data_IF_449566815941
#
_entry.id   IF_449566815941
#
_cell.length_a   1.000
_cell.length_b   1.000
_cell.length_c   1.000
_cell.angle_alpha   90.00
_cell.angle_beta   90.00
_cell.angle_gamma   90.00
#
_symmetry.space_group_name_H-M   'P 1'
#
loop_
_entity.id
_entity.type
_entity.pdbx_description
1 polymer ?
#
# COMPACT_ATOMS: atom_id res chain seq x y z
N UNK A 1 44.59 -4.81 7.05
CA UNK A 1 43.29 -3.62 6.44
C UNK A 1 43.21 -3.80 4.90
N UNK A 2 43.66 -3.77 4.25
CA UNK A 2 43.39 -3.92 2.37
C UNK A 2 42.52 -5.10 2.20
N UNK A 3 42.81 -6.19 2.73
CA UNK A 3 42.22 -7.47 2.74
C UNK A 3 40.83 -7.93 2.99
N UNK A 4 40.49 -7.37 4.25
CA UNK A 4 39.57 -7.05 5.35
C UNK A 4 38.27 -6.25 3.77
N UNK A 5 38.60 -5.45 3.61
CA UNK A 5 37.87 -4.11 2.45
C UNK A 5 37.81 -4.67 1.14
N UNK A 6 38.67 -5.86 1.14
CA UNK A 6 38.50 -6.48 -0.68
C UNK A 6 36.97 -7.69 -0.60
N UNK A 7 37.44 -8.75 1.25
CA UNK A 7 36.41 -9.88 1.24
C UNK A 7 34.86 -8.72 1.83
N UNK A 8 35.07 -7.72 2.13
CA UNK A 8 33.39 -6.63 2.28
C UNK A 8 33.28 -6.84 1.23
N UNK A 9 33.76 -6.01 0.32
CA UNK A 9 32.98 -6.23 -0.97
C UNK A 9 32.74 -7.12 -2.00
N UNK A 10 33.92 -8.37 -1.72
CA UNK A 10 33.40 -9.50 -2.98
C UNK A 10 31.96 -9.93 -1.57
N UNK A 11 31.51 -9.72 -0.65
CA UNK A 11 30.47 -10.53 0.14
C UNK A 11 29.39 -9.65 -0.28
N UNK A 12 29.74 -8.76 -0.34
CA UNK A 12 28.62 -7.37 -0.94
C UNK A 12 28.23 -7.56 -2.17
N UNK A 13 29.02 -7.99 -3.22
CA UNK A 13 28.66 -8.42 -4.58
C UNK A 13 28.08 -9.72 -4.41
N UNK A 14 28.19 -10.53 -4.03
CA UNK A 14 27.55 -11.88 -4.04
C UNK A 14 26.10 -11.77 -3.36
N UNK A 15 25.91 -11.07 -2.42
CA UNK A 15 24.21 -10.59 -2.11
C UNK A 15 23.41 -10.22 -3.13
N UNK A 16 24.22 -8.68 -4.10
CA UNK A 16 23.46 -8.42 -5.13
C UNK A 16 23.46 -9.64 -6.02
N UNK A 17 24.50 -10.23 -6.69
CA UNK A 17 24.11 -11.31 -7.33
C UNK A 17 22.96 -12.52 -6.80
N UNK A 18 23.11 -12.72 -5.79
CA UNK A 18 21.91 -13.69 -5.18
C UNK A 18 20.40 -13.12 -5.28
N UNK A 19 20.20 -11.60 -5.27
CA UNK A 19 18.82 -11.10 -4.98
C UNK A 19 18.55 -10.71 -6.43
N UNK A 20 19.69 -10.74 -8.10
CA UNK A 20 19.35 -10.69 -8.49
C UNK A 20 18.77 -12.00 -9.84
N UNK A 21 19.27 -13.43 -8.56
CA UNK A 21 18.91 -13.99 -9.74
C UNK A 21 17.38 -14.80 -9.03
N UNK A 22 16.86 -14.11 -8.55
CA UNK A 22 15.20 -14.78 -8.14
C UNK A 22 14.45 -14.61 -8.85
N UNK A 23 14.19 -13.48 -10.23
CA UNK A 23 13.19 -13.47 -10.94
C UNK A 23 13.51 -14.56 -12.13
N UNK A 24 14.75 -14.74 -12.65
CA UNK A 24 15.66 -15.55 -13.39
C UNK A 24 15.45 -17.16 -13.23
N UNK A 25 15.63 -17.36 -11.94
CA UNK A 25 14.98 -18.39 -11.32
C UNK A 25 13.76 -19.14 -11.27
N UNK A 26 12.70 -18.06 -11.36
CA UNK A 26 11.07 -17.79 -11.29
C UNK A 26 11.15 -18.61 -12.84
N UNK A 27 11.38 -17.86 -13.62
CA UNK A 27 11.33 -18.41 -14.84
C UNK A 27 12.04 -19.70 -15.35
N UNK A 28 13.20 -19.68 -14.80
CA UNK A 28 13.54 -21.06 -15.03
C UNK A 28 12.47 -23.05 -14.64
N UNK A 29 12.07 -21.70 -13.17
CA UNK A 29 11.38 -22.67 -12.92
C UNK A 29 9.77 -23.63 -13.46
N UNK A 30 9.49 -21.91 -14.02
CA UNK A 30 8.19 -22.42 -14.81
C UNK A 30 8.28 -23.31 -15.65
N UNK A 31 9.32 -23.23 -17.00
CA UNK A 31 10.15 -23.56 -18.25
C UNK A 31 10.07 -25.18 -17.80
N UNK A 32 10.86 -25.81 -16.76
CA UNK A 32 11.06 -26.74 -16.65
C UNK A 32 9.60 -28.02 -16.03
N UNK A 33 8.65 -27.06 -15.50
CA UNK A 33 7.16 -27.62 -14.92
C UNK A 33 6.07 -27.23 -15.52
N UNK A 34 5.99 -26.69 -16.81
CA UNK A 34 5.06 -25.57 -17.77
C UNK A 34 3.94 -26.65 -17.68
N UNK A 35 4.47 -27.75 -18.07
CA UNK A 35 3.12 -28.86 -18.39
C UNK A 35 1.87 -29.11 -17.06
N UNK A 36 3.20 -29.00 -15.80
CA UNK A 36 2.48 -29.77 -14.90
C UNK A 36 2.06 -28.10 -14.25
N UNK A 37 2.33 -27.27 -14.79
CA UNK A 37 1.61 -25.54 -14.07
C UNK A 37 0.13 -25.48 -14.91
N UNK A 38 0.17 -25.68 -16.39
CA UNK A 38 -0.79 -25.98 -17.23
C UNK A 38 -2.27 -26.22 -16.89
N UNK A 39 -1.74 -28.10 -16.44
CA UNK A 39 -2.80 -28.64 -15.91
C UNK A 39 -3.31 -28.50 -14.53
N UNK A 40 -2.80 -27.91 -13.84
CA UNK A 40 -2.99 -27.98 -11.90
C UNK A 40 -3.38 -26.41 -11.85
N UNK A 41 -2.42 -25.45 -12.05
CA UNK A 41 -2.67 -24.12 -12.01
C UNK A 41 -3.70 -23.12 -12.53
N UNK A 42 -3.98 -23.38 -14.01
CA UNK A 42 -4.24 -22.69 -15.20
C UNK A 42 -5.86 -22.34 -14.70
N UNK A 43 -6.63 -21.41 -14.70
CA UNK A 43 -7.73 -21.06 -14.11
C UNK A 43 -8.60 -20.63 -15.38
N UNK A 44 -8.37 -20.54 -16.46
CA UNK A 44 -9.02 -20.41 -17.57
C UNK A 44 -9.12 -21.35 -18.57
N UNK A 45 -9.05 -22.60 -17.90
CA UNK A 45 -8.82 -23.94 -18.76
C UNK A 45 -10.13 -24.10 -19.70
N UNK A 46 -11.45 -23.39 -19.23
CA UNK A 46 -12.57 -23.05 -20.10
C UNK A 46 -12.56 -22.08 -21.10
N UNK A 47 -11.41 -21.23 -21.34
CA UNK A 47 -11.62 -20.17 -22.47
C UNK A 47 -9.72 -19.88 -22.78
N UNK A 48 -10.23 -20.84 -24.32
CA UNK A 48 -8.70 -21.12 -24.34
C UNK A 48 -8.66 -19.60 -25.40
N UNK A 49 -9.26 -19.20 -25.40
CA UNK A 49 -9.17 -17.50 -26.17
C UNK A 49 -8.30 -16.74 -25.29
N UNK A 50 -8.32 -16.92 -24.17
CA UNK A 50 -7.36 -15.98 -23.29
C UNK A 50 -5.95 -16.24 -22.66
N UNK A 51 -5.63 -17.66 -23.72
CA UNK A 51 -4.13 -18.10 -23.65
C UNK A 51 -3.32 -17.75 -22.34
N UNK A 52 -4.04 -18.52 -21.21
CA UNK A 52 -3.57 -18.27 -20.39
C UNK A 52 -1.98 -19.37 -20.15
N UNK A 53 -1.57 -20.45 -20.65
CA UNK A 53 -0.85 -21.33 -21.14
C UNK A 53 0.06 -21.46 -19.96
N UNK A 54 -0.38 -21.34 -18.67
CA UNK A 54 0.57 -21.17 -17.31
C UNK A 54 0.66 -19.56 -16.36
N UNK A 55 0.73 -18.19 -17.51
CA UNK A 55 0.85 -17.42 -17.47
C UNK A 55 0.24 -16.79 -16.51
N UNK A 56 -1.05 -16.50 -15.74
CA UNK A 56 -1.66 -16.00 -14.95
C UNK A 56 -0.77 -16.87 -13.44
N UNK A 57 -0.40 -17.88 -13.66
CA UNK A 57 0.12 -18.60 -12.38
C UNK A 57 1.77 -17.72 -12.61
N UNK A 58 2.66 -17.49 -13.62
CA UNK A 58 3.94 -16.89 -13.65
C UNK A 58 3.59 -15.17 -12.93
N UNK A 59 2.24 -14.86 -13.58
CA UNK A 59 2.40 -13.14 -13.20
C UNK A 59 2.25 -13.35 -11.79
N UNK A 60 1.47 -14.51 -11.09
CA UNK A 60 1.22 -14.36 -9.45
C UNK A 60 2.49 -14.71 -8.69
N UNK A 61 3.52 -15.64 -9.24
CA UNK A 61 4.61 -15.54 -8.75
C UNK A 61 5.47 -14.45 -8.57
N UNK A 62 5.42 -13.51 -9.86
CA UNK A 62 6.75 -12.76 -10.15
C UNK A 62 6.01 -11.18 -9.08
N UNK A 63 4.52 -11.45 -9.28
CA UNK A 63 3.55 -9.95 -8.40
C UNK A 63 4.27 -10.92 -6.72
N UNK A 64 4.35 -12.02 -6.54
CA UNK A 64 4.92 -12.05 -4.32
C UNK A 64 6.32 -11.83 -4.83
N UNK A 65 7.22 -12.05 -5.77
CA UNK A 65 8.45 -11.83 -5.61
C UNK A 65 8.64 -10.42 -5.38
N UNK A 66 7.90 -9.54 -6.05
CA UNK A 66 8.24 -7.95 -5.56
C UNK A 66 7.51 -7.09 -4.53
N UNK A 67 6.05 -8.00 -4.18
CA UNK A 67 5.36 -7.69 -2.90
C UNK A 67 6.78 -7.94 -1.48
N UNK A 68 7.54 -9.13 -1.49
CA UNK A 68 8.34 -9.34 -0.62
C UNK A 68 9.56 -8.38 -0.72
N UNK A 69 9.86 -8.01 -1.55
CA UNK A 69 11.16 -6.69 -1.80
C UNK A 69 10.38 -5.09 -1.07
N UNK A 70 9.58 -4.97 -1.72
CA UNK A 70 8.97 -4.11 -0.82
C UNK A 70 8.38 -3.56 0.67
N UNK A 71 7.54 -4.79 0.98
CA UNK A 71 7.12 -4.94 2.19
C UNK A 71 7.78 -5.07 3.74
N UNK A 72 8.72 -6.05 3.49
CA UNK A 72 9.81 -6.41 4.75
C UNK A 72 10.62 -5.66 5.50
N UNK A 73 11.20 -4.89 4.45
CA UNK A 73 12.24 -3.95 5.09
C UNK A 73 11.91 -2.61 5.89
N UNK A 74 10.55 -1.76 4.79
CA UNK A 74 10.11 -0.66 4.95
C UNK A 74 8.51 -0.93 6.28
N UNK A 75 8.16 -2.00 6.11
CA UNK A 75 7.07 -1.54 6.90
C UNK A 75 7.37 -1.42 8.65
N UNK A 76 8.40 -2.90 8.22
CA UNK A 76 8.82 -3.11 9.83
C UNK A 76 9.56 -1.95 10.51
N UNK A 77 10.45 -1.53 9.49
CA UNK A 77 11.45 -0.20 9.89
C UNK A 77 10.38 1.00 10.37
N UNK A 78 9.18 1.31 9.37
CA UNK A 78 8.36 2.32 9.61
C UNK A 78 7.10 2.07 10.86
N UNK A 79 7.12 1.34 11.54
CA UNK A 79 6.22 0.54 12.34
C UNK A 79 7.29 0.37 13.84
N UNK A 80 8.46 0.32 13.57
CA UNK A 80 9.52 0.58 14.42
C UNK A 80 9.80 2.01 14.95
N UNK A 81 9.83 2.71 13.99
CA UNK A 81 10.41 3.90 13.99
C UNK A 81 8.67 4.84 14.55
N UNK A 82 7.30 4.82 14.26
CA UNK A 82 6.67 5.36 14.70
C UNK A 82 5.81 4.26 15.72
N UNK A 83 6.11 3.21 16.26
CA UNK A 83 5.47 2.80 17.36
C UNK A 83 5.85 3.43 18.59
N UNK A 84 4.88 4.88 18.84
CA UNK A 84 4.53 5.03 20.13
C UNK A 84 4.12 4.72 20.95
N UNK A 85 4.05 3.45 22.00
CA UNK A 85 3.34 3.26 22.93
C UNK A 85 2.92 4.53 24.03
N UNK A 86 1.35 5.13 22.91
CA UNK A 86 0.94 5.86 23.97
C UNK A 86 0.38 5.34 25.41
N UNK A 87 1.12 5.34 26.21
CA UNK A 87 0.66 5.37 28.05
C UNK A 87 -0.28 6.03 27.65
N UNK A 88 -2.12 5.35 27.68
CA UNK A 88 -3.63 6.08 28.01
C UNK A 88 -3.42 6.22 29.58
N UNK A 89 -2.89 7.20 30.34
CA UNK A 89 -2.99 7.91 31.49
C UNK A 89 -4.68 8.26 31.05
N UNK A 90 -5.64 7.96 32.49
CA UNK A 90 -6.75 8.80 32.05
C UNK A 90 -6.36 10.25 32.00
N UNK A 91 -6.23 10.81 30.81
CA UNK A 91 -6.51 12.39 30.94
C UNK A 91 -7.65 12.86 30.42
N UNK A 92 -8.62 13.35 31.45
CA UNK A 92 -9.39 13.79 31.02
C UNK A 92 -9.13 15.45 30.24
N UNK A 93 -9.37 15.15 29.07
CA UNK A 93 -9.76 16.22 27.77
C UNK A 93 -10.34 17.35 28.36
N UNK A 94 -10.55 18.33 28.60
CA UNK A 94 -11.66 19.26 29.31
C UNK A 94 -11.13 20.36 28.11
N UNK A 95 -12.28 20.46 26.35
CA UNK A 95 -11.62 21.25 26.10
C UNK A 95 -12.30 22.40 26.05
N UNK A 96 -11.48 23.73 26.54
CA UNK A 96 -12.39 25.40 26.74
C UNK A 96 -12.02 26.07 25.86
N UNK A 97 -13.23 26.22 24.96
CA UNK A 97 -13.48 27.35 24.35
C UNK A 97 -13.74 28.62 24.36
N UNK A 98 -13.06 29.90 24.19
CA UNK A 98 -13.38 30.87 24.81
C UNK A 98 -13.48 31.27 23.23
N UNK A 99 -14.69 31.84 22.55
CA UNK A 99 -15.21 32.12 21.35
C UNK A 99 -15.12 33.69 21.98
N UNK A 100 -14.55 34.71 21.52
CA UNK A 100 -14.43 36.40 20.97
C UNK A 100 -15.74 36.45 20.15
N UNK A 101 -16.64 37.11 20.17
CA UNK A 101 -17.71 37.41 19.52
C UNK A 101 -17.58 39.38 19.48
N UNK A 102 -16.69 39.47 18.35
CA UNK A 102 -16.39 40.73 17.59
C UNK A 102 -17.87 41.50 16.83
N UNK A 103 -18.49 42.28 17.69
CA UNK A 103 -19.68 42.90 16.99
C UNK A 103 -19.67 43.41 15.75
N UNK A 104 -19.89 43.19 14.86
CA UNK A 104 -19.99 43.85 13.38
C UNK A 104 -21.46 44.73 13.18
N UNK A 105 -21.47 45.71 13.41
CA UNK A 105 -22.80 46.51 13.50
C UNK A 105 -22.32 46.77 11.56
N UNK A 106 -23.57 46.49 11.21
CA UNK A 106 -24.17 47.39 10.07
C UNK A 106 -24.08 46.36 8.60
N UNK A 107 -25.35 46.26 8.11
CA UNK A 107 -25.62 46.16 6.65
C UNK A 107 -26.93 45.43 6.58
N UNK A 108 -27.79 45.49 7.19
CA UNK A 108 -29.46 45.64 6.45
C UNK A 108 -29.41 44.60 5.64
N UNK A 109 -30.66 43.73 6.03
CA UNK A 109 -31.68 43.03 5.27
C UNK A 109 -31.90 41.47 4.48
N UNK A 110 -32.10 40.55 5.90
CA UNK A 110 -32.94 39.82 5.19
C UNK A 110 -32.47 38.72 4.26
N UNK A 111 -31.93 37.72 5.17
CA UNK A 111 -32.54 36.09 5.16
C UNK A 111 -31.44 35.23 6.07
N UNK A 112 -32.76 34.04 6.89
CA UNK A 112 -32.79 32.85 7.07
C UNK A 112 -31.89 32.24 8.32
N UNK A 113 -32.03 31.85 9.41
CA UNK A 113 -31.37 30.85 9.98
C UNK A 113 -30.29 29.57 9.24
N UNK A 114 -29.05 30.37 9.10
CA UNK A 114 -28.34 28.74 8.41
C UNK A 114 -27.63 27.57 9.44
N UNK A 115 -28.35 26.51 9.45
CA UNK A 115 -27.95 25.90 10.59
C UNK A 115 -26.35 25.49 9.75
N UNK A 116 -25.21 25.36 10.36
CA UNK A 116 -23.94 25.01 9.99
C UNK A 116 -23.82 23.39 9.57
N UNK A 117 -24.84 22.62 10.03
CA UNK A 117 -24.94 21.37 9.57
C UNK A 117 -25.10 20.54 8.34
N UNK A 118 -25.62 21.55 7.65
CA UNK A 118 -25.92 21.16 6.17
C UNK A 118 -25.19 21.04 5.28
N UNK A 119 -23.78 22.34 6.00
CA UNK A 119 -22.34 22.41 4.49
C UNK A 119 -21.62 21.27 4.69
N UNK A 120 -21.51 20.88 6.25
CA UNK A 120 -20.13 19.75 6.06
C UNK A 120 -20.87 18.21 5.41
N UNK A 121 -21.83 18.18 5.24
CA UNK A 121 -22.32 16.83 4.19
C UNK A 121 -22.61 17.35 2.64
N UNK A 122 -22.45 18.47 2.48
CA UNK A 122 -22.86 18.83 0.46
C UNK A 122 -20.97 18.09 0.12
N UNK A 123 -20.06 18.32 0.83
CA UNK A 123 -18.96 18.01 -0.04
C UNK A 123 -18.14 17.01 -0.07
N UNK A 124 -18.69 15.41 0.06
CA UNK A 124 -18.68 14.24 0.20
C UNK A 124 -20.11 13.42 0.19
N UNK A 125 -20.39 13.16 -1.32
CA UNK A 125 -21.12 12.12 -1.84
C UNK A 125 -20.91 11.56 -3.33
N UNK A 126 -20.94 10.83 -3.26
CA UNK A 126 -20.73 9.83 -4.76
C UNK A 126 -21.64 10.37 -5.56
N UNK A 127 -21.38 10.39 -7.05
CA UNK A 127 -22.43 10.52 -7.63
C UNK A 127 -23.62 10.22 -8.21
N UNK A 128 -25.06 10.31 -8.06
CA UNK A 128 -25.89 9.99 -8.58
C UNK A 128 -26.22 9.57 -9.88
N UNK A 129 -26.10 8.25 -10.27
CA UNK A 129 -27.01 7.73 -11.61
C UNK A 129 -28.43 7.88 -11.86
N UNK A 130 -28.52 8.90 -13.20
CA UNK A 130 -29.75 8.90 -13.50
C UNK A 130 -30.76 7.89 -14.04
N UNK A 131 -31.66 7.93 -13.91
CA UNK A 131 -32.37 6.43 -14.28
C UNK A 131 -33.84 7.02 -15.33
#
# INVERSE_FOLDING_TARGET
MQNLRKIGALSLLTLLLVKAMVVPAIFFNYELRKDFIIENFCVNKERPELNCDGQCYLAKQLKAAQEHDENEATATFVDKLLGFECVSGNADWHFSQTVVITELQGLIAGHQHLNGSELAFSIFHPPKVIS
#
